data_IF_750213992761
#
_entry.id   IF_750213992761
#
_cell.length_a   1.000
_cell.length_b   1.000
_cell.length_c   1.000
_cell.angle_alpha   90.00
_cell.angle_beta   90.00
_cell.angle_gamma   90.00
#
_symmetry.space_group_name_H-M   'P 1'
#
loop_
_entity.id
_entity.type
_entity.pdbx_description
1 polymer ?
#
# COMPACT_ATOMS: atom_id res chain seq x y z
N UNK A 1 27.29 13.67 -15.38
CA UNK A 1 28.36 13.44 -13.87
C UNK A 1 27.60 12.41 -13.40
N UNK A 2 28.03 10.96 -13.33
CA UNK A 2 27.20 10.30 -12.83
C UNK A 2 27.89 10.64 -10.82
N UNK A 3 26.20 10.42 -10.02
CA UNK A 3 26.22 11.05 -8.92
C UNK A 3 27.10 9.85 -7.85
N UNK A 4 28.31 10.29 -7.34
CA UNK A 4 29.17 9.40 -6.75
C UNK A 4 28.57 8.70 -5.21
N UNK A 5 27.80 9.38 -4.85
CA UNK A 5 27.16 9.24 -3.48
C UNK A 5 26.12 8.79 -3.45
N UNK A 6 24.63 8.74 -4.68
CA UNK A 6 23.83 8.01 -4.45
C UNK A 6 23.53 6.35 -4.80
N UNK A 7 22.73 5.71 -4.39
CA UNK A 7 23.07 4.34 -4.66
C UNK A 7 21.13 4.08 -4.52
N UNK A 8 20.27 3.79 -5.47
CA UNK A 8 19.41 3.70 -5.54
C UNK A 8 19.02 1.91 -5.86
N UNK A 9 18.44 1.15 -4.64
CA UNK A 9 18.35 -0.36 -4.62
C UNK A 9 17.25 -0.48 -5.31
N UNK A 10 17.69 -1.34 -6.54
CA UNK A 10 16.53 -1.59 -8.12
C UNK A 10 15.87 -3.10 -7.04
N UNK A 11 14.80 -2.60 -6.65
CA UNK A 11 13.54 -3.57 -6.57
C UNK A 11 12.32 -3.79 -7.08
N UNK A 12 11.66 -2.76 -7.91
CA UNK A 12 10.79 -2.73 -8.29
C UNK A 12 10.96 -1.81 -9.37
N UNK A 13 10.21 -1.67 -10.41
CA UNK A 13 10.12 -0.07 -11.66
C UNK A 13 10.04 0.96 -11.28
N UNK A 14 9.38 1.05 -10.35
CA UNK A 14 9.26 2.61 -9.01
C UNK A 14 11.05 3.03 -8.82
N UNK A 15 11.72 2.51 -8.79
CA UNK A 15 12.97 2.30 -8.49
C UNK A 15 14.15 2.66 -9.68
N UNK A 16 13.77 2.02 -10.55
CA UNK A 16 14.23 2.09 -11.87
C UNK A 16 13.63 4.18 -12.53
N UNK A 17 12.72 4.23 -11.99
CA UNK A 17 12.38 5.39 -12.61
C UNK A 17 13.24 6.69 -11.20
N UNK A 18 12.76 6.39 -10.14
CA UNK A 18 13.40 7.35 -8.67
C UNK A 18 14.90 7.74 -9.44
N UNK A 19 16.19 6.47 -9.74
CA UNK A 19 16.91 6.93 -9.99
C UNK A 19 17.65 7.84 -10.64
N UNK A 20 16.82 7.36 -12.35
CA UNK A 20 16.40 8.65 -13.43
C UNK A 20 16.08 10.07 -13.15
N UNK A 21 15.15 9.83 -11.81
CA UNK A 21 14.42 11.19 -11.63
C UNK A 21 15.57 11.72 -10.72
N UNK A 22 16.41 11.20 -10.31
CA UNK A 22 17.83 11.60 -8.93
C UNK A 22 18.79 11.95 -9.92
N UNK A 23 19.14 11.96 -10.92
CA UNK A 23 20.32 12.04 -11.78
C UNK A 23 21.02 13.01 -11.49
N UNK A 24 20.30 14.12 -11.64
CA UNK A 24 20.56 15.91 -11.59
C UNK A 24 20.81 15.93 -9.87
N UNK A 25 20.37 15.01 -8.97
CA UNK A 25 20.46 15.89 -7.66
C UNK A 25 21.72 15.62 -7.12
N UNK A 26 22.17 16.33 -6.57
CA UNK A 26 23.50 16.46 -6.07
C UNK A 26 23.47 15.75 -4.28
N UNK A 27 24.40 14.48 -3.58
CA UNK A 27 24.72 14.58 -2.56
C UNK A 27 25.67 14.65 -1.81
N UNK A 28 25.76 15.30 -0.92
CA UNK A 28 27.06 15.34 -0.47
C UNK A 28 27.63 14.89 0.91
N UNK A 29 26.76 13.40 1.05
CA UNK A 29 27.27 12.18 2.03
C UNK A 29 26.75 10.59 1.15
N UNK A 30 27.54 9.73 1.35
CA UNK A 30 26.47 8.49 0.39
C UNK A 30 25.02 8.19 0.76
N UNK A 31 24.47 8.31 0.03
CA UNK A 31 22.80 8.33 0.40
C UNK A 31 22.41 7.19 0.02
N UNK A 32 21.70 6.14 0.11
CA UNK A 32 20.98 4.51 0.13
C UNK A 32 19.70 5.07 0.14
N UNK A 33 18.59 4.50 -0.90
CA UNK A 33 17.46 4.91 -1.15
C UNK A 33 16.60 3.20 -1.31
N UNK A 34 15.96 2.54 -0.14
CA UNK A 34 15.37 1.57 -0.57
C UNK A 34 13.59 1.85 -0.55
N UNK A 35 12.82 0.97 -1.93
CA UNK A 35 11.77 0.84 -2.15
C UNK A 35 10.59 0.94 -0.52
N UNK A 36 10.03 2.14 -0.36
CA UNK A 36 8.97 1.89 0.71
C UNK A 36 8.76 0.40 1.45
N UNK A 37 8.55 -0.56 0.90
CA UNK A 37 7.73 -1.90 1.06
C UNK A 37 8.36 -2.99 1.69
N UNK A 38 10.04 -2.39 1.13
CA UNK A 38 11.56 -3.25 1.74
C UNK A 38 11.43 -3.31 3.01
N UNK A 39 11.70 -4.22 3.88
CA UNK A 39 11.99 -3.86 5.48
C UNK A 39 13.91 -4.32 5.38
N UNK A 40 14.41 -3.10 6.01
CA UNK A 40 16.08 -3.24 6.14
C UNK A 40 16.20 -3.52 7.12
N UNK A 41 16.55 -4.64 7.36
CA UNK A 41 17.39 -5.59 8.23
C UNK A 41 18.91 -4.94 8.82
N UNK A 42 19.86 -5.77 9.59
CA UNK A 42 20.60 -5.75 10.03
C UNK A 42 21.73 -6.18 8.75
N UNK A 43 21.43 -7.54 7.71
CA UNK A 43 22.46 -7.53 7.31
C UNK A 43 22.60 -6.38 6.20
N UNK A 44 21.48 -5.73 6.02
CA UNK A 44 21.45 -4.70 4.34
C UNK A 44 22.20 -3.47 5.20
N UNK A 45 21.84 -3.37 6.33
CA UNK A 45 22.91 -1.99 6.69
C UNK A 45 24.33 -2.28 6.72
N UNK A 46 24.68 -3.59 7.22
CA UNK A 46 26.07 -3.66 7.63
C UNK A 46 26.58 -3.56 6.33
N UNK A 47 26.46 -3.71 4.91
CA UNK A 47 27.12 -3.10 3.82
C UNK A 47 27.00 -1.30 3.48
N UNK A 48 25.93 -0.78 4.74
CA UNK A 48 26.64 0.47 4.04
C UNK A 48 27.37 1.53 4.96
N UNK A 49 28.15 2.10 4.36
CA UNK A 49 28.94 3.16 4.77
C UNK A 49 28.40 3.94 5.96
N UNK A 50 29.33 4.14 7.22
CA UNK A 50 29.38 5.05 8.44
C UNK A 50 29.21 6.41 8.17
N UNK A 51 28.10 6.60 8.52
CA UNK A 51 27.69 8.31 8.25
C UNK A 51 26.74 8.55 7.36
N UNK A 52 26.49 7.39 6.42
CA UNK A 52 25.56 7.35 5.51
C UNK A 52 24.09 7.83 5.50
N UNK A 53 23.17 8.65 4.65
CA UNK A 53 21.69 8.94 4.73
C UNK A 53 21.07 7.19 3.88
N UNK A 54 20.19 6.96 4.58
CA UNK A 54 19.43 6.07 4.17
C UNK A 54 17.91 5.93 4.03
N UNK A 55 17.59 6.47 2.95
CA UNK A 55 15.75 6.39 2.58
C UNK A 55 15.42 5.17 2.80
N UNK A 56 14.36 4.80 3.58
CA UNK A 56 13.49 3.63 3.49
C UNK A 56 12.06 3.52 4.02
N UNK A 57 11.23 2.75 3.95
CA UNK A 57 9.98 2.65 4.27
C UNK A 57 9.93 1.73 5.68
N UNK A 58 10.48 0.70 6.23
CA UNK A 58 10.15 0.17 7.36
C UNK A 58 11.61 -0.61 7.61
N UNK A 59 12.16 -0.41 9.06
CA UNK A 59 13.49 -1.30 9.00
C UNK A 59 12.65 -2.08 11.06
N UNK A 60 14.01 -3.24 11.12
CA UNK A 60 13.91 -3.68 12.36
C UNK A 60 14.47 -2.78 13.51
N UNK A 61 13.81 -2.89 14.55
CA UNK A 61 14.67 -2.18 15.84
C UNK A 61 16.35 -2.72 15.79
N UNK A 62 16.92 -3.98 15.54
CA UNK A 62 18.17 -4.01 15.40
C UNK A 62 18.99 -3.10 14.13
N UNK A 63 18.18 -3.02 13.38
CA UNK A 63 18.89 -1.76 12.34
C UNK A 63 18.72 -0.87 12.44
N UNK A 64 17.96 -0.58 13.42
CA UNK A 64 18.10 1.09 13.67
C UNK A 64 18.97 1.51 15.04
N UNK A 65 19.15 0.41 15.91
CA UNK A 65 20.49 0.63 17.01
C UNK A 65 21.88 0.47 16.17
N UNK A 66 21.90 -0.36 15.13
CA UNK A 66 23.23 -0.83 14.20
C UNK A 66 23.28 0.61 13.82
N UNK A 67 21.98 1.62 12.79
CA UNK A 67 22.70 2.58 12.59
C UNK A 67 23.08 3.79 13.35
N UNK A 68 22.32 4.03 14.56
CA UNK A 68 22.88 5.08 15.55
C UNK A 68 24.14 4.70 15.73
N UNK A 69 24.69 3.26 16.02
CA UNK A 69 25.97 3.23 16.26
C UNK A 69 27.27 3.50 15.23
N UNK A 70 26.51 3.26 14.09
CA UNK A 70 27.55 4.10 13.43
C UNK A 70 27.15 4.88 12.64
N UNK A 71 26.66 6.50 13.07
CA UNK A 71 26.29 7.84 12.78
C UNK A 71 25.33 7.43 11.07
N UNK A 72 24.59 6.44 11.23
CA UNK A 72 23.87 6.41 9.89
C UNK A 72 22.50 7.00 10.01
N UNK A 73 22.18 7.79 9.24
CA UNK A 73 20.86 8.82 9.67
C UNK A 73 19.77 8.20 8.57
N UNK A 74 18.68 8.06 9.12
CA UNK A 74 17.65 6.89 8.91
C UNK A 74 16.19 7.70 8.59
N UNK A 75 15.88 8.47 7.07
CA UNK A 75 14.53 8.83 6.88
C UNK A 75 13.77 8.07 6.39
N UNK A 76 12.83 7.85 7.49
CA UNK A 76 11.33 6.80 7.29
C UNK A 76 10.09 7.56 6.26
N UNK A 77 10.30 7.47 5.05
CA UNK A 77 9.19 7.74 4.38
C UNK A 77 7.82 7.38 4.40
N UNK A 78 7.57 6.46 5.30
CA UNK A 78 6.03 6.07 5.56
C UNK A 78 5.70 6.92 6.64
N UNK A 79 6.69 7.60 7.16
CA UNK A 79 6.34 8.63 8.37
C UNK A 79 5.71 10.19 7.57
N UNK A 80 5.76 10.31 6.46
CA UNK A 80 5.23 11.86 5.71
C UNK A 80 4.02 11.55 5.32
N UNK A 81 3.37 12.36 6.08
CA UNK A 81 1.66 12.12 5.65
C UNK A 81 1.70 12.93 4.26
N UNK A 82 2.55 13.51 3.29
CA UNK A 82 2.27 14.16 1.85
C UNK A 82 2.68 12.86 1.29
N UNK A 83 3.68 12.16 1.55
CA UNK A 83 3.98 11.05 0.63
C UNK A 83 2.96 9.77 1.20
N UNK A 84 2.50 9.60 2.07
CA UNK A 84 1.25 8.48 2.29
C UNK A 84 -0.15 8.98 1.38
N UNK A 85 -0.48 10.33 1.54
CA UNK A 85 -1.66 10.59 0.89
C UNK A 85 -1.60 10.40 -0.24
N UNK A 86 -0.36 10.36 -1.09
CA UNK A 86 -0.07 10.48 -2.46
C UNK A 86 0.14 8.95 -2.52
N UNK A 87 0.77 7.87 -1.82
CA UNK A 87 0.50 6.58 -2.30
C UNK A 87 -0.92 6.08 -2.24
N UNK A 88 -1.39 6.23 -0.81
CA UNK A 88 -2.64 5.98 -0.89
C UNK A 88 -3.48 6.07 -2.26
N UNK A 89 -3.57 7.23 -2.86
CA UNK A 89 -4.38 7.75 -4.02
C UNK A 89 -3.69 6.68 -5.10
N UNK A 90 -2.76 6.74 -5.36
CA UNK A 90 -1.92 5.64 -6.62
C UNK A 90 -2.57 4.23 -5.91
N UNK A 91 -2.94 4.09 -4.78
CA UNK A 91 -2.77 2.44 -4.07
C UNK A 91 -4.50 2.60 -4.77
N UNK A 92 -5.15 3.48 -4.47
CA UNK A 92 -6.45 3.33 -4.79
C UNK A 92 -6.90 2.99 -6.36
N UNK A 93 -5.93 3.87 -7.07
CA UNK A 93 -5.78 3.80 -8.82
C UNK A 93 -5.41 2.43 -9.01
N UNK A 94 -4.87 1.38 -8.51
CA UNK A 94 -3.99 0.00 -8.82
C UNK A 94 -5.64 -0.76 -8.09
N UNK A 95 -6.35 -0.09 -6.93
CA UNK A 95 -7.40 -1.31 -6.48
C UNK A 95 -8.35 -1.33 -7.85
N UNK A 96 -8.30 0.02 -8.41
CA UNK A 96 -9.83 -0.16 -9.58
C UNK A 96 -9.33 -0.82 -10.68
N UNK A 97 -7.80 -0.47 -10.98
CA UNK A 97 -7.07 -1.50 -12.07
C UNK A 97 -7.62 -2.98 -11.84
N UNK A 98 -7.55 -3.60 -10.65
CA UNK A 98 -7.61 -5.09 -10.49
C UNK A 98 -9.01 -5.71 -9.87
N UNK A 99 -10.01 -4.08 -10.08
CA UNK A 99 -11.35 -4.77 -9.93
C UNK A 99 -12.22 -4.96 -11.12
N UNK A 100 -11.44 -4.21 -12.24
CA UNK A 100 -11.73 -4.22 -13.43
C UNK A 100 -11.37 -5.42 -14.28
N UNK A 101 -9.57 -5.80 -14.31
CA UNK A 101 -8.82 -7.28 -14.45
C UNK A 101 -9.44 -8.22 -14.08
N UNK A 102 -9.99 -8.44 -12.64
CA UNK A 102 -10.76 -9.72 -12.35
C UNK A 102 -12.34 -9.46 -12.43
N UNK A 103 -13.24 -8.73 -12.77
CA UNK A 103 -14.57 -8.43 -12.68
C UNK A 103 -15.20 -9.45 -13.48
N UNK A 104 -15.96 -10.08 -14.23
CA UNK A 104 -16.70 -10.41 -14.94
C UNK A 104 -17.88 -9.63 -15.22
N UNK A 105 -18.06 -8.43 -14.55
CA UNK A 105 -19.15 -7.65 -14.73
C UNK A 105 -18.34 -6.68 -15.18
N UNK A 106 -19.53 -5.12 -15.36
CA UNK A 106 -19.40 -3.80 -15.02
C UNK A 106 -18.70 -3.19 -13.71
N UNK A 107 -17.30 -2.82 -13.55
CA UNK A 107 -17.65 -2.03 -12.44
C UNK A 107 -18.77 -1.54 -11.60
N UNK A 108 -19.48 -0.72 -12.81
CA UNK A 108 -20.99 0.10 -12.24
C UNK A 108 -21.97 -1.24 -11.81
N UNK A 109 -22.05 -1.98 -11.96
CA UNK A 109 -23.36 -2.93 -11.51
C UNK A 109 -22.75 -3.75 -10.52
N UNK A 110 -21.42 -3.95 -10.05
CA UNK A 110 -20.65 -4.19 -9.15
C UNK A 110 -21.00 -3.75 -7.49
N UNK A 111 -21.64 -4.30 -6.51
CA UNK A 111 -21.79 -4.20 -4.98
C UNK A 111 -20.50 -4.26 -4.31
N UNK A 112 -19.94 -3.27 -3.90
CA UNK A 112 -18.44 -3.26 -3.41
C UNK A 112 -18.43 -3.00 -2.02
N UNK A 113 -17.61 -4.02 -1.26
CA UNK A 113 -16.90 -3.48 0.10
C UNK A 113 -15.79 -3.12 -0.05
N UNK A 114 -15.30 -1.96 1.26
CA UNK A 114 -14.12 -1.90 1.86
C UNK A 114 -13.90 -2.36 3.12
N UNK A 115 -13.32 -3.15 3.44
CA UNK A 115 -12.93 -3.56 5.11
C UNK A 115 -11.62 -2.45 5.30
N UNK A 116 -12.04 -1.71 6.18
CA UNK A 116 -11.56 -0.08 6.80
C UNK A 116 -11.39 0.84 6.14
N UNK A 117 -11.61 2.12 6.73
CA UNK A 117 -11.38 3.18 6.86
C UNK A 117 -10.27 4.30 6.84
N UNK A 118 -8.85 3.52 7.16
CA UNK A 118 -8.09 4.42 7.41
C UNK A 118 -7.79 5.11 6.39
N UNK A 119 -6.24 5.58 6.01
CA UNK A 119 -5.68 6.43 4.59
C UNK A 119 -5.85 5.68 3.37
N UNK A 120 -5.72 4.59 3.20
CA UNK A 120 -6.01 3.62 2.21
C UNK A 120 -7.62 3.02 1.70
N UNK A 121 -8.37 2.83 2.66
CA UNK A 121 -9.73 2.83 2.14
C UNK A 121 -10.80 3.74 2.41
N UNK A 122 -10.32 4.80 3.00
CA UNK A 122 -10.57 6.27 2.75
C UNK A 122 -10.57 7.37 0.97
N UNK A 123 -9.41 6.65 0.26
CA UNK A 123 -8.70 7.14 -0.63
C UNK A 123 -9.54 5.83 -1.75
N UNK A 124 -9.51 5.01 -1.65
CA UNK A 124 -10.29 3.88 -2.70
C UNK A 124 -11.60 4.61 -2.45
N UNK A 125 -12.45 4.45 -1.17
CA UNK A 125 -13.73 5.24 -1.09
C UNK A 125 -14.25 6.08 -1.55
N UNK A 126 -13.25 7.27 -2.00
CA UNK A 126 -13.29 8.46 -2.57
C UNK A 126 -13.39 8.52 -3.91
N UNK A 127 -12.11 7.49 -4.32
CA UNK A 127 -11.82 7.07 -5.95
C UNK A 127 -13.47 6.78 -6.34
N UNK A 128 -14.34 5.37 -5.56
CA UNK A 128 -15.06 4.48 -6.20
C UNK A 128 -16.67 4.94 -5.92
N UNK A 129 -16.63 6.60 -4.96
CA UNK A 129 -18.02 7.59 -5.30
C UNK A 129 -18.06 8.34 -5.91
N UNK A 130 -17.07 8.56 -6.80
CA UNK A 130 -16.36 9.39 -7.81
C UNK A 130 -16.61 9.09 -9.12
N UNK A 131 -16.90 8.08 -8.99
CA UNK A 131 -17.41 6.84 -10.22
C UNK A 131 -18.89 6.59 -10.25
N UNK A 132 -19.39 6.49 -9.30
CA UNK A 132 -20.82 6.31 -8.79
C UNK A 132 -21.11 4.79 -8.58
N UNK A 133 -20.12 4.06 -8.23
CA UNK A 133 -20.21 2.65 -7.62
C UNK A 133 -20.48 2.58 -6.41
N UNK A 134 -21.72 1.70 -6.38
CA UNK A 134 -22.35 0.94 -5.27
C UNK A 134 -21.20 0.44 -4.27
N UNK A 135 -20.94 1.15 -2.88
CA UNK A 135 -19.49 1.28 -2.25
C UNK A 135 -20.31 0.92 -0.86
N UNK A 136 -20.35 -0.15 0.08
CA UNK A 136 -20.37 0.04 1.73
C UNK A 136 -18.69 -0.13 2.24
N UNK A 137 -18.88 0.48 3.39
CA UNK A 137 -17.48 0.35 3.98
C UNK A 137 -17.58 -0.20 5.36
N UNK A 138 -16.68 -1.25 6.05
CA UNK A 138 -16.36 -1.75 7.22
C UNK A 138 -15.47 -1.24 7.77
N UNK A 139 -15.91 -0.84 9.85
CA UNK A 139 -14.90 0.12 10.06
C UNK A 139 -15.15 0.14 11.50
N UNK A 140 -13.95 -0.09 12.03
CA UNK A 140 -13.80 0.40 13.79
C UNK A 140 -13.81 1.75 14.08
N UNK A 141 -13.45 2.75 13.28
CA UNK A 141 -12.91 3.70 13.66
C UNK A 141 -14.19 4.75 13.39
N UNK A 142 -14.40 5.82 13.74
CA UNK A 142 -15.60 6.82 13.37
C UNK A 142 -16.38 6.61 12.54
N UNK A 143 -17.60 6.01 12.68
CA UNK A 143 -18.43 6.03 11.02
C UNK A 143 -18.51 6.73 10.87
N UNK A 144 -18.88 8.34 11.01
CA UNK A 144 -19.15 9.74 9.92
C UNK A 144 -18.32 10.25 9.19
N UNK A 145 -17.10 9.91 8.88
CA UNK A 145 -16.73 10.39 7.55
C UNK A 145 -16.40 9.30 6.77
N UNK A 146 -17.20 8.06 6.56
CA UNK A 146 -17.17 7.31 5.75
C UNK A 146 -18.54 6.97 4.96
N UNK A 147 -19.32 7.75 6.18
CA UNK A 147 -21.08 7.81 5.05
C UNK A 147 -21.41 9.52 4.64
N UNK A 148 -19.83 9.83 3.47
CA UNK A 148 -19.54 10.78 2.73
C UNK A 148 -19.20 10.34 1.36
N UNK A 149 -18.98 8.97 1.27
CA UNK A 149 -18.34 8.06 0.45
C UNK A 149 -19.55 6.99 0.26
N UNK A 150 -19.60 6.20 1.47
CA UNK A 150 -20.40 4.71 1.17
C UNK A 150 -21.43 4.63 1.46
N UNK A 151 -22.69 3.85 0.76
CA UNK A 151 -24.31 4.03 0.89
C UNK A 151 -24.39 3.45 2.43
N UNK A 152 -23.74 2.36 2.88
CA UNK A 152 -24.01 1.90 4.33
C UNK A 152 -22.52 1.69 5.11
N UNK A 153 -22.68 1.98 5.92
CA UNK A 153 -20.86 1.50 7.03
C UNK A 153 -21.68 0.76 8.21
N UNK A 154 -20.75 -0.32 8.20
CA UNK A 154 -20.69 -1.68 9.20
C UNK A 154 -20.07 -1.54 10.12
N UNK A 155 -20.16 -2.24 11.19
CA UNK A 155 -19.64 -2.65 12.12
C UNK A 155 -17.97 -3.92 11.52
N UNK A 156 -16.69 -3.35 12.19
CA UNK A 156 -15.87 -4.65 11.44
C UNK A 156 -16.02 -5.72 12.25
N UNK A 157 -16.92 -6.48 12.31
CA UNK A 157 -17.41 -8.00 12.92
C UNK A 157 -18.53 -8.52 11.96
N UNK A 158 -18.75 -9.76 12.34
CA UNK A 158 -20.27 -10.52 11.95
C UNK A 158 -20.43 -10.03 10.24
N UNK A 159 -19.81 -10.71 9.62
CA UNK A 159 -19.56 -9.75 7.86
C UNK A 159 -20.67 -11.06 7.10
N UNK A 160 -21.57 -10.34 6.50
CA UNK A 160 -22.14 -10.99 5.17
C UNK A 160 -21.68 -10.76 4.43
N UNK A 161 -21.32 -11.07 3.67
CA UNK A 161 -20.38 -11.20 2.37
C UNK A 161 -21.23 -11.42 0.78
N UNK A 162 -22.67 -12.42 1.23
CA UNK A 162 -23.59 -12.56 0.13
C UNK A 162 -23.98 -11.46 -0.75
N UNK A 163 -24.12 -10.21 -0.32
CA UNK A 163 -24.58 -9.05 -1.41
C UNK A 163 -23.36 -8.32 -2.28
N UNK A 164 -22.08 -8.89 -1.88
CA UNK A 164 -20.81 -8.33 -2.44
C UNK A 164 -19.97 -8.90 -3.46
N UNK A 165 -20.07 -8.39 -5.05
CA UNK A 165 -19.45 -8.91 -6.00
C UNK A 165 -17.82 -8.78 -5.59
N UNK A 166 -17.35 -7.78 -5.15
CA UNK A 166 -15.89 -7.66 -4.65
C UNK A 166 -15.78 -6.63 -3.44
N UNK A 167 -15.00 -7.48 -2.51
CA UNK A 167 -14.48 -7.00 -1.45
C UNK A 167 -12.52 -6.38 -1.79
N UNK A 168 -12.45 -5.41 -0.85
CA UNK A 168 -11.39 -5.15 -0.85
C UNK A 168 -10.77 -5.03 0.48
N UNK A 169 -9.82 -5.72 0.73
CA UNK A 169 -9.06 -5.34 2.43
C UNK A 169 -8.28 -4.47 2.07
N UNK A 170 -8.45 -3.54 3.60
CA UNK A 170 -6.96 -2.69 3.54
C UNK A 170 -6.77 -2.45 5.12
N UNK A 171 -6.93 -3.78 5.54
CA UNK A 171 -6.86 -4.15 7.18
C UNK A 171 -5.56 -4.84 7.38
N UNK A 172 -4.48 -4.67 7.98
CA UNK A 172 -3.20 -5.83 7.85
C UNK A 172 -3.34 -6.79 9.36
N UNK A 173 -4.92 -6.99 9.85
CA UNK A 173 -4.85 -7.78 10.71
C UNK A 173 -5.94 -9.08 10.69
N UNK A 174 -6.35 -9.52 11.06
CA UNK A 174 -6.78 -11.10 10.86
C UNK A 174 -8.44 -10.73 11.57
N UNK A 175 -9.94 -9.94 10.49
CA UNK A 175 -10.87 -9.44 11.26
C UNK A 175 -11.71 -10.25 10.34
N UNK A 176 -11.83 -11.31 9.70
CA UNK A 176 -12.52 -12.01 9.15
C UNK A 176 -12.74 -13.52 9.20
N UNK A 177 -13.50 -13.63 9.70
CA UNK A 177 -13.14 -15.81 10.61
C UNK A 177 -13.72 -16.49 9.05
N UNK A 178 -13.51 -17.91 9.74
CA UNK A 178 -13.70 -18.92 7.93
C UNK A 178 -15.40 -18.89 8.29
N UNK A 179 -15.90 -18.67 9.31
CA UNK A 179 -17.78 -18.50 8.90
C UNK A 179 -18.23 -17.61 8.21
N UNK A 180 -17.91 -16.19 8.42
CA UNK A 180 -18.12 -15.12 7.44
C UNK A 180 -17.74 -15.80 5.83
N UNK A 181 -16.73 -16.18 5.94
CA UNK A 181 -16.29 -16.36 4.24
C UNK A 181 -17.05 -17.40 3.64
N UNK A 182 -17.92 -18.18 4.67
CA UNK A 182 -18.96 -18.96 4.38
C UNK A 182 -19.96 -17.99 3.51
N UNK A 183 -20.42 -17.45 3.51
CA UNK A 183 -21.31 -16.08 2.64
C UNK A 183 -20.73 -15.73 1.57
N UNK A 184 -19.74 -16.00 1.25
CA UNK A 184 -19.44 -15.21 -0.08
C UNK A 184 -19.85 -15.54 -0.89
N UNK A 185 -20.16 -15.32 -2.54
CA UNK A 185 -20.79 -15.60 -3.13
C UNK A 185 -19.58 -16.41 -4.51
N UNK A 186 -19.92 -17.48 -5.36
CA UNK A 186 -18.76 -17.95 -5.76
C UNK A 186 -18.91 -16.88 -7.53
N UNK A 187 -17.34 -16.93 -7.35
CA UNK A 187 -16.75 -16.05 -9.04
C UNK A 187 -16.49 -14.76 -7.87
N UNK A 188 -17.06 -14.31 -6.11
CA UNK A 188 -16.69 -12.51 -5.92
C UNK A 188 -15.51 -12.97 -5.60
N UNK A 189 -14.99 -11.58 -6.35
CA UNK A 189 -13.15 -10.87 -6.56
C UNK A 189 -12.74 -9.96 -4.39
N UNK A 190 -11.82 -10.93 -4.41
CA UNK A 190 -11.31 -10.65 -3.15
C UNK A 190 -9.65 -10.05 -3.15
N UNK A 191 -9.85 -8.62 -3.39
CA UNK A 191 -8.61 -7.66 -2.97
C UNK A 191 -7.94 -7.81 -1.77
N UNK A 192 -7.04 -7.85 -1.36
CA UNK A 192 -5.87 -8.03 -0.15
C UNK A 192 -4.83 -6.92 -0.39
N UNK A 193 -5.17 -5.68 0.02
CA UNK A 193 -4.28 -4.58 -0.14
C UNK A 193 -3.58 -4.24 1.33
N UNK A 194 -3.67 -5.09 2.41
CA UNK A 194 -2.70 -4.95 3.55
C UNK A 194 -1.65 -6.24 3.58
N UNK A 195 -0.48 -5.75 4.34
CA UNK A 195 0.39 -6.43 4.34
C UNK A 195 0.51 -7.36 4.86
N UNK A 196 -0.88 -7.69 5.52
CA UNK A 196 -1.09 -9.15 5.98
C UNK A 196 -2.49 -9.50 5.68
N UNK A 197 -3.12 -10.88 4.67
CA UNK A 197 -3.93 -10.90 4.99
C UNK A 197 -5.11 -10.77 5.83
N UNK A 198 -6.21 -10.76 5.87
CA UNK A 198 -7.39 -10.42 6.72
C UNK A 198 -8.26 -11.30 6.95
N UNK A 199 -7.73 -12.44 5.93
CA UNK A 199 -8.85 -13.86 5.68
C UNK A 199 -8.21 -14.88 5.60
N UNK A 200 -8.39 -16.28 5.70
CA UNK A 200 -7.82 -17.38 4.69
C UNK A 200 -8.13 -17.30 3.96
N UNK A 201 -7.20 -16.79 2.83
CA UNK A 201 -7.12 -17.08 1.32
C UNK A 201 -7.40 -18.34 0.74
N UNK A 202 -6.73 -19.32 1.02
CA UNK A 202 -7.09 -20.74 0.49
C UNK A 202 -8.28 -21.03 0.82
N UNK A 203 -8.81 -20.99 1.86
CA UNK A 203 -10.23 -21.04 2.10
C UNK A 203 -11.09 -20.31 1.29
N UNK A 204 -10.71 -19.35 1.22
CA UNK A 204 -11.89 -18.29 0.22
C UNK A 204 -11.73 -18.94 -0.83
N UNK A 205 -10.42 -18.82 -1.80
CA UNK A 205 -10.35 -19.78 -3.07
C UNK A 205 -11.17 -21.14 -2.88
N UNK A 206 -11.15 -21.58 -1.55
CA UNK A 206 -11.80 -22.99 -1.89
C UNK A 206 -13.40 -22.99 -1.80
N UNK A 207 -14.07 -21.97 -1.42
CA UNK A 207 -15.27 -21.99 -1.39
C UNK A 207 -15.69 -21.21 -2.89
N UNK A 208 -14.75 -21.05 -3.99
CA UNK A 208 -15.04 -20.19 -5.32
C UNK A 208 -14.59 -19.21 -5.51
N UNK A 209 -13.71 -18.22 -4.49
CA UNK A 209 -14.19 -17.05 -4.94
C UNK A 209 -12.42 -16.55 -5.55
N UNK A 210 -11.91 -15.45 -6.13
CA UNK A 210 -10.95 -15.00 -7.08
C UNK A 210 -10.32 -13.69 -5.69
N UNK A 211 -9.41 -14.96 -5.08
CA UNK A 211 -8.94 -14.00 -3.92
C UNK A 211 -7.65 -14.17 -3.71
N UNK A 212 -6.65 -13.03 -3.87
CA UNK A 212 -5.41 -12.89 -3.70
C UNK A 212 -4.98 -11.70 -2.72
N UNK A 213 -3.34 -10.91 -2.48
CA UNK A 213 -2.67 -10.21 -2.26
C UNK A 213 -2.23 -9.73 -2.71
N UNK A 214 -2.08 -8.03 -3.09
CA UNK A 214 -1.56 -7.69 -4.01
C UNK A 214 -0.51 -6.60 -3.06
N UNK A 215 0.62 -6.47 -2.77
CA UNK A 215 1.24 -5.81 -2.40
C UNK A 215 1.90 -4.87 -3.32
N UNK A 216 2.39 -3.70 -2.35
CA UNK A 216 3.36 -2.82 -3.66
C UNK A 216 1.94 -2.22 -4.52
N UNK A 217 1.42 -2.26 -4.71
CA UNK A 217 0.66 -1.71 -6.25
C UNK A 217 1.20 -0.71 -6.56
N UNK A 218 1.08 0.60 -6.27
CA UNK A 218 1.77 1.51 -7.03
C UNK A 218 3.25 1.34 -7.22
N UNK A 219 3.82 0.26 -7.24
CA UNK A 219 5.05 -0.05 -8.10
C UNK A 219 4.56 -0.58 -9.18
N UNK A 220 3.33 -1.19 -9.49
CA UNK A 220 3.35 -2.34 -10.40
C UNK A 220 1.95 -1.22 -11.46
N UNK A 221 1.47 -0.66 -10.73
CA UNK A 221 0.41 0.12 -11.31
C UNK A 221 0.84 1.42 -11.93
N UNK A 222 1.82 2.35 -11.41
CA UNK A 222 1.80 3.55 -11.57
C UNK A 222 3.85 4.49 -11.50
N UNK A 223 4.23 3.41 -11.37
CA UNK A 223 5.71 2.93 -11.10
C UNK A 223 6.25 4.44 -11.11
N UNK A 224 6.37 5.25 -12.47
CA UNK A 224 6.43 6.75 -12.05
C UNK A 224 6.03 7.79 -10.92
N UNK A 225 4.66 7.52 -11.16
CA UNK A 225 3.76 8.67 -9.92
C UNK A 225 4.83 7.75 -9.03
N UNK A 226 4.59 7.03 -8.39
CA UNK A 226 5.09 6.57 -7.02
C UNK A 226 6.93 7.08 -7.19
N UNK A 227 7.65 6.63 -8.19
CA UNK A 227 8.64 7.35 -8.01
C UNK A 227 8.64 8.83 -7.57
N UNK A 228 7.99 9.59 -8.47
CA UNK A 228 7.95 11.02 -8.02
C UNK A 228 7.41 11.63 -6.72
N UNK A 229 6.48 11.17 -6.48
CA UNK A 229 6.51 11.14 -4.73
C UNK A 229 7.29 10.79 -4.07
N UNK A 230 8.63 9.39 -4.21
CA UNK A 230 9.75 9.93 -3.89
C UNK A 230 10.48 10.35 -3.78
N UNK A 231 11.12 11.09 -4.95
CA UNK A 231 11.71 12.06 -4.93
C UNK A 231 11.63 13.55 -4.64
N UNK A 232 10.23 14.04 -4.75
CA UNK A 232 9.45 15.00 -4.05
C UNK A 232 9.87 15.11 -2.02
N UNK A 233 9.87 14.16 -1.53
CA UNK A 233 10.29 13.59 0.13
C UNK A 233 12.06 13.72 0.03
N UNK A 234 12.50 13.35 -1.08
CA UNK A 234 13.90 12.69 -1.01
C UNK A 234 14.43 14.55 -0.72
N UNK A 235 13.97 15.09 -1.97
CA UNK A 235 14.59 16.43 -2.27
C UNK A 235 13.99 17.75 -1.05
N UNK A 236 13.36 16.97 -0.12
CA UNK A 236 12.79 17.69 0.80
C UNK A 236 13.46 17.65 2.14
N UNK A 237 13.65 16.11 2.49
CA UNK A 237 14.75 15.79 3.57
C UNK A 237 16.33 15.78 3.57
N UNK A 238 16.56 16.09 2.50
CA UNK A 238 18.14 15.87 1.89
C UNK A 238 18.24 16.99 1.39
N UNK A 239 19.14 17.93 2.28
CA UNK A 239 19.40 19.18 1.47
C UNK A 239 21.38 18.87 1.79
#
# INVERSE_FOLDING_TARGET
MRNNNLTVHQSDERMFFLERLLLKTSFDVPTHVFAPNINVDVSVLADIEDGARVVLGKCTDEARALAESRDITLYNIMKDERFQAVNSRLTAEGALMLMIEHSVKSISDCNVLVLGFGRMGAAIAKLLNKLDISLDVATTSSLRPAYAFANHVLPMRDFDFSPYDIIINTVPLAVVNDSDLTTMQKGAVYIDLASKPAVNLEYARYLGADADIYPALPAKTCPYSAAKAMQEYISEVIK
#
